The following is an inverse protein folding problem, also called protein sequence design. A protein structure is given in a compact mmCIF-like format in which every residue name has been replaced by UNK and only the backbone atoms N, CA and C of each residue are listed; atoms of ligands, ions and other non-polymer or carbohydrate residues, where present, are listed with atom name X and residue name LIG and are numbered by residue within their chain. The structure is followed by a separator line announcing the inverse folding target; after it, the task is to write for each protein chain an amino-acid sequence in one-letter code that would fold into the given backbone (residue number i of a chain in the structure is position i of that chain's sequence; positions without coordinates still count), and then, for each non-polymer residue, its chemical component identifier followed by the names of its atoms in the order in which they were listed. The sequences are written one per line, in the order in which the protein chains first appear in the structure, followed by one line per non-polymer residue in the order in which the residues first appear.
data_IF_177891456954
#
_entry.id   IF_177891456954
#
_cell.length_a   1.000
_cell.length_b   1.000
_cell.length_c   1.000
_cell.angle_alpha   90.00
_cell.angle_beta   90.00
_cell.angle_gamma   90.00
#
_symmetry.space_group_name_H-M   'P 1'
#
loop_
_entity.id
_entity.type
_entity.pdbx_description
1 polymer ?
#
# COMPACT_ATOMS: atom_id res chain seq x y z
N UNK A 1 9.94 5.60 -6.61
CA UNK A 1 9.08 4.96 -7.78
C UNK A 1 8.31 6.13 -7.96
N UNK A 2 7.52 6.37 -9.20
CA UNK A 2 6.28 6.81 -9.71
C UNK A 2 5.11 6.11 -9.89
N UNK A 3 4.29 6.66 -9.70
CA UNK A 3 2.97 5.90 -9.13
C UNK A 3 2.50 5.30 -10.39
N UNK A 4 2.72 5.77 -12.12
CA UNK A 4 2.67 4.85 -12.96
C UNK A 4 3.52 3.87 -12.79
N UNK A 5 4.69 3.89 -12.37
CA UNK A 5 5.70 2.55 -12.45
C UNK A 5 5.40 1.34 -12.01
N UNK A 6 4.47 2.29 -10.30
CA UNK A 6 3.75 1.30 -9.51
C UNK A 6 2.93 0.37 -9.82
N UNK A 7 1.71 0.92 -10.69
CA UNK A 7 0.50 0.41 -11.39
C UNK A 7 1.09 -0.64 -12.37
N UNK A 8 2.13 0.07 -13.33
CA UNK A 8 2.49 -1.12 -14.27
C UNK A 8 3.19 -1.96 -13.55
N UNK A 9 3.87 -1.96 -12.64
CA UNK A 9 4.95 -2.83 -12.10
C UNK A 9 4.17 -4.21 -11.16
N UNK A 10 2.53 -3.86 -10.65
CA UNK A 10 2.08 -4.29 -9.65
C UNK A 10 0.97 -4.99 -10.92
N UNK A 11 0.78 -4.54 -11.76
CA UNK A 11 -0.43 -5.12 -12.57
C UNK A 11 -1.95 -4.45 -11.95
N UNK A 12 -1.97 -3.52 -11.60
CA UNK A 12 -3.04 -2.15 -11.07
C UNK A 12 -3.13 -1.21 -11.99
N UNK A 13 -4.26 -1.08 -12.54
CA UNK A 13 -4.66 0.28 -13.17
C UNK A 13 -4.56 1.73 -12.76
N UNK A 14 -3.87 2.25 -12.73
CA UNK A 14 -3.42 3.61 -12.66
C UNK A 14 -4.82 4.14 -11.65
N UNK A 15 -5.82 4.42 -12.18
CA UNK A 15 -7.09 5.15 -11.51
C UNK A 15 -7.37 4.42 -10.85
N UNK A 16 -7.19 2.71 -10.82
CA UNK A 16 -7.97 1.80 -9.36
C UNK A 16 -6.80 1.75 -8.64
N UNK A 17 -5.89 2.03 -8.73
CA UNK A 17 -4.44 2.39 -7.80
C UNK A 17 -4.59 3.47 -7.27
N UNK A 18 -5.15 4.21 -7.90
CA UNK A 18 -5.17 5.98 -7.07
C UNK A 18 -6.41 6.06 -6.27
N UNK A 19 -7.59 4.99 -6.57
CA UNK A 19 -8.79 5.24 -5.61
C UNK A 19 -8.62 4.69 -4.77
N UNK A 20 -7.75 3.49 -4.59
CA UNK A 20 -7.68 2.51 -3.93
C UNK A 20 -6.53 2.98 -2.73
N UNK A 21 -5.47 3.28 -2.99
CA UNK A 21 -4.84 4.56 -2.27
C UNK A 21 -5.69 5.45 -1.00
N UNK A 22 -6.52 5.97 -1.41
CA UNK A 22 -7.07 7.10 -0.85
C UNK A 22 -8.10 6.17 0.14
N UNK A 23 -9.04 6.03 -0.52
CA UNK A 23 -10.46 5.60 -0.04
C UNK A 23 -11.23 4.07 -0.33
N UNK A 24 -10.25 3.14 -0.74
CA UNK A 24 -10.33 1.79 -0.77
C UNK A 24 -9.52 0.78 -0.21
N UNK A 25 -9.93 -0.59 -0.22
CA UNK A 25 -9.41 -1.71 0.05
C UNK A 25 -8.51 -2.97 -0.86
N UNK A 26 -7.35 -3.02 -0.28
CA UNK A 26 -6.45 -4.17 -1.45
C UNK A 26 -6.85 -4.96 -0.80
N UNK A 27 -7.00 -6.18 -1.77
CA UNK A 27 -6.83 -7.23 -1.40
C UNK A 27 -4.89 -8.06 -1.45
N UNK A 28 -5.14 -9.28 -0.49
CA UNK A 28 -4.02 -9.80 -0.63
C UNK A 28 -3.16 -10.41 -1.74
N UNK A 29 -3.59 -10.30 -3.17
CA UNK A 29 -3.08 -10.51 -4.25
C UNK A 29 -2.40 -9.39 -4.75
N UNK A 30 -3.07 -8.28 -4.62
CA UNK A 30 -2.41 -7.27 -5.12
C UNK A 30 -1.77 -6.12 -3.73
N UNK A 31 -1.89 -6.58 -2.72
CA UNK A 31 -0.49 -6.52 -1.94
C UNK A 31 0.53 -7.11 -2.04
N UNK A 32 0.33 -8.43 -2.46
CA UNK A 32 1.59 -9.11 -2.76
C UNK A 32 2.07 -8.35 -3.75
N UNK A 33 1.69 -8.00 -4.81
CA UNK A 33 2.20 -7.77 -5.92
C UNK A 33 2.37 -6.39 -5.58
N UNK A 34 2.04 -5.34 -5.17
CA UNK A 34 2.19 -3.97 -5.15
C UNK A 34 3.80 -4.44 -3.83
N UNK A 35 3.75 -5.21 -3.13
CA UNK A 35 4.83 -5.42 -2.01
C UNK A 35 6.56 -6.01 -2.80
N UNK A 36 5.65 -6.58 -4.32
CA UNK A 36 7.12 -7.04 -4.85
C UNK A 36 7.23 -6.15 -5.49
N UNK A 37 6.63 -5.22 -6.11
CA UNK A 37 7.00 -3.76 -7.05
C UNK A 37 7.72 -2.90 -6.29
N UNK A 38 7.51 -2.73 -5.03
CA UNK A 38 8.51 -1.61 -4.02
C UNK A 38 10.04 -2.69 -3.25
N UNK A 39 9.77 -3.65 -3.81
CA UNK A 39 10.93 -4.24 -3.48
C UNK A 39 11.04 -4.96 -2.11
N UNK A 40 9.44 -4.82 -1.23
CA UNK A 40 9.80 -4.94 -0.07
C UNK A 40 8.76 -6.29 1.18
N UNK A 41 9.59 -6.79 1.98
CA UNK A 41 8.81 -7.84 2.20
C UNK A 41 7.27 -7.76 2.49
N UNK A 42 5.75 -8.03 2.24
CA UNK A 42 4.97 -7.59 2.29
C UNK A 42 4.68 -7.53 4.23
N UNK A 43 5.19 -8.09 4.66
CA UNK A 43 5.48 -7.67 6.45
C UNK A 43 5.67 -7.18 6.73
N UNK A 44 6.62 -6.45 6.28
CA UNK A 44 7.40 -5.29 6.78
C UNK A 44 6.09 -3.88 6.25
N UNK A 45 5.43 -4.02 5.15
CA UNK A 45 4.88 -2.89 4.79
C UNK A 45 3.31 -2.99 5.79
N UNK A 46 2.76 -4.16 6.55
CA UNK A 46 2.25 -4.51 7.67
C UNK A 46 2.60 -3.78 8.45
N UNK A 47 3.72 -4.24 9.12
CA UNK A 47 3.91 -4.05 10.43
C UNK A 47 4.34 -2.49 10.51
N UNK A 48 4.61 -1.77 9.19
CA UNK A 48 4.61 -0.48 8.98
C UNK A 48 3.60 0.79 9.47
N UNK A 49 2.52 0.04 8.24
CA UNK A 49 0.88 0.03 8.78
C UNK A 49 0.46 0.24 10.19
N UNK A 50 0.70 -0.70 10.65
CA UNK A 50 -0.16 -0.64 12.04
C UNK A 50 1.00 0.29 13.03
N UNK A 51 2.51 0.53 13.07
CA UNK A 51 3.04 1.17 13.63
C UNK A 51 2.50 2.79 13.48
N UNK A 52 2.32 3.25 12.45
CA UNK A 52 1.40 4.58 11.79
C UNK A 52 -0.21 4.95 12.27
N UNK A 53 -0.53 3.50 12.08
CA UNK A 53 -2.28 3.67 12.66
C UNK A 53 -2.08 3.68 14.27
N UNK A 54 -1.39 3.11 14.89
CA UNK A 54 -0.93 3.25 16.81
C UNK A 54 -0.54 4.70 16.87
N UNK A 55 0.54 5.02 16.21
CA UNK A 55 1.00 6.58 16.20
C UNK A 55 -0.43 7.55 16.48
N UNK A 56 -0.84 7.56 15.04
CA UNK A 56 -2.22 8.52 14.85
C UNK A 56 -3.21 8.23 15.90
N UNK A 57 -3.44 6.99 16.31
CA UNK A 57 -4.16 7.00 17.89
C UNK A 57 -4.29 7.32 18.86
N UNK A 58 -2.48 7.68 19.30
CA UNK A 58 -2.02 8.64 20.28
C UNK A 58 -1.82 9.75 20.51
N UNK A 59 -1.52 10.34 19.32
CA UNK A 59 -1.77 11.93 19.29
C UNK A 59 -3.03 11.93 19.05
N UNK A 60 -4.46 11.78 18.98
CA UNK A 60 -5.88 12.09 19.57
C UNK A 60 -6.16 11.91 20.77
N UNK A 61 -5.51 11.68 21.81
CA UNK A 61 -5.62 11.90 23.52
C UNK A 61 -5.23 12.88 24.07
#
# INVERSE_FOLDING_TARGET
MTQTALADQAGIPRNTLNRKINVGIFNFDELRRIAYAVQRPLSSIVAAAERLDSAEYDDVR
#
